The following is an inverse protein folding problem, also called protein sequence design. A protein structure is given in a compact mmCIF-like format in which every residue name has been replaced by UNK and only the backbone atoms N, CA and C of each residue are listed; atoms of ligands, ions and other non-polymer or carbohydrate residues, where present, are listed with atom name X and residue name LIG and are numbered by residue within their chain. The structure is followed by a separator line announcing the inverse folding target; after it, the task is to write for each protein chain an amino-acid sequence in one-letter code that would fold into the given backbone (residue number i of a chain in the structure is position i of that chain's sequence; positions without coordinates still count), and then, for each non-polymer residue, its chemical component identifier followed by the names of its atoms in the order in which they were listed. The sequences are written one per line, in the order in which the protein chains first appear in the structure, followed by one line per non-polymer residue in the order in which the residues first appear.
data_IF_780357790401
#
_entry.id   IF_780357790401
#
_cell.length_a   1.000
_cell.length_b   1.000
_cell.length_c   1.000
_cell.angle_alpha   90.00
_cell.angle_beta   90.00
_cell.angle_gamma   90.00
#
_symmetry.space_group_name_H-M   'P 1'
#
loop_
_entity.id
_entity.type
_entity.pdbx_description
1 polymer ?
#
# COMPACT_ATOMS: atom_id res chain seq x y z
N UNK A 1 19.10 12.50 -28.51
CA UNK A 1 18.16 13.41 -26.67
C UNK A 1 18.86 12.54 -25.74
N UNK A 2 18.31 11.23 -25.59
CA UNK A 2 18.70 10.15 -24.58
C UNK A 2 20.44 9.61 -25.16
N UNK A 3 20.65 9.68 -26.35
CA UNK A 3 22.01 9.29 -26.56
C UNK A 3 22.60 10.89 -26.03
N UNK A 4 22.34 12.16 -25.95
CA UNK A 4 23.21 13.31 -25.84
C UNK A 4 23.19 13.40 -24.40
N UNK A 5 22.62 12.72 -23.63
CA UNK A 5 22.38 12.67 -22.20
C UNK A 5 23.86 11.73 -22.17
N UNK A 6 23.72 10.63 -22.53
CA UNK A 6 24.91 9.60 -22.46
C UNK A 6 25.87 9.87 -22.93
N UNK A 7 26.63 11.18 -24.17
CA UNK A 7 27.53 11.32 -24.61
C UNK A 7 28.42 13.02 -23.38
N UNK A 8 27.36 13.07 -22.26
CA UNK A 8 28.19 14.03 -21.54
C UNK A 8 29.07 13.60 -20.47
N UNK A 9 30.56 14.03 -20.91
CA UNK A 9 31.01 13.66 -20.01
C UNK A 9 31.15 13.38 -18.53
N UNK A 10 30.36 13.86 -17.68
CA UNK A 10 30.12 13.50 -16.51
C UNK A 10 29.55 12.10 -16.52
N UNK A 11 28.34 11.93 -17.08
CA UNK A 11 27.39 10.91 -17.26
C UNK A 11 28.19 9.74 -17.82
N UNK A 12 29.19 9.96 -18.76
CA UNK A 12 30.24 8.72 -18.71
C UNK A 12 31.00 8.07 -17.97
N UNK A 13 31.57 9.36 -17.09
CA UNK A 13 32.11 9.06 -15.70
C UNK A 13 31.57 8.39 -14.90
N UNK A 14 30.34 8.98 -14.10
CA UNK A 14 30.10 7.83 -13.56
C UNK A 14 29.50 6.69 -13.96
N UNK A 15 28.73 6.09 -15.10
CA UNK A 15 28.71 4.93 -15.50
C UNK A 15 29.72 4.37 -15.90
N UNK A 16 31.18 4.80 -15.81
CA UNK A 16 32.11 4.42 -15.69
C UNK A 16 32.85 3.92 -14.52
N UNK A 17 33.04 4.48 -13.52
CA UNK A 17 33.02 4.60 -12.07
C UNK A 17 31.88 3.09 -11.55
N UNK A 18 30.64 3.59 -12.24
CA UNK A 18 29.86 2.22 -11.40
C UNK A 18 30.11 1.20 -11.82
N UNK A 19 30.59 1.09 -13.63
CA UNK A 19 30.34 -0.16 -14.25
C UNK A 19 32.16 -0.84 -13.53
N UNK A 20 33.32 -0.10 -13.17
CA UNK A 20 34.24 -0.66 -12.71
C UNK A 20 34.47 -0.79 -11.02
N UNK A 21 33.37 -0.50 -10.58
CA UNK A 21 33.28 -0.46 -8.73
C UNK A 21 32.74 -1.53 -8.41
N UNK A 22 33.77 -2.26 -7.26
CA UNK A 22 33.22 -3.44 -6.53
C UNK A 22 31.97 -3.52 -5.75
N UNK A 23 31.97 -2.36 -5.57
CA UNK A 23 31.03 -2.02 -3.93
C UNK A 23 29.07 -1.67 -4.67
N UNK A 24 30.00 -0.61 -6.16
CA UNK A 24 28.48 0.03 -6.34
C UNK A 24 27.96 -1.23 -7.08
N UNK A 25 26.35 -1.30 -6.66
CA UNK A 25 25.52 -2.39 -7.66
C UNK A 25 24.53 -2.09 -8.14
N UNK A 26 24.09 -0.58 -8.00
CA UNK A 26 22.87 -0.15 -8.29
C UNK A 26 23.28 1.28 -9.34
N UNK A 27 22.84 1.57 -10.08
CA UNK A 27 22.26 2.73 -11.37
C UNK A 27 21.65 2.98 -11.50
N UNK A 28 20.81 4.08 -10.89
CA UNK A 28 19.16 4.93 -10.99
C UNK A 28 19.72 6.06 -12.23
N UNK A 29 18.92 5.99 -13.19
CA UNK A 29 18.50 7.04 -14.08
C UNK A 29 16.98 7.88 -14.22
N UNK A 30 16.77 9.09 -13.29
CA UNK A 30 15.57 9.44 -13.25
C UNK A 30 15.12 10.46 -14.15
N UNK A 31 13.93 10.70 -14.88
CA UNK A 31 13.78 12.11 -15.64
C UNK A 31 13.10 13.10 -14.43
N UNK A 32 13.99 14.45 -14.52
CA UNK A 32 13.80 14.85 -13.68
C UNK A 32 13.00 16.43 -14.31
N UNK A 33 12.70 16.36 -15.38
CA UNK A 33 11.59 17.29 -16.36
C UNK A 33 11.54 17.12 -18.04
N UNK A 34 11.23 17.92 -18.43
CA UNK A 34 11.69 17.60 -19.76
C UNK A 34 12.60 17.84 -20.80
N UNK A 35 12.71 16.19 -20.92
CA UNK A 35 14.09 16.20 -21.75
C UNK A 35 15.74 15.92 -20.33
N UNK A 36 15.10 16.17 -19.52
CA UNK A 36 16.11 16.62 -18.25
C UNK A 36 16.76 14.82 -17.06
N UNK A 37 17.61 14.11 -17.53
CA UNK A 37 17.92 12.96 -16.81
C UNK A 37 18.91 13.33 -15.47
N UNK A 38 18.78 12.47 -14.50
CA UNK A 38 19.83 12.87 -13.60
C UNK A 38 20.32 11.30 -12.94
N UNK A 39 21.54 11.10 -12.84
CA UNK A 39 21.84 9.46 -12.32
C UNK A 39 22.54 9.33 -11.16
N UNK A 40 22.13 8.49 -10.79
CA UNK A 40 22.15 8.31 -8.94
C UNK A 40 22.52 6.86 -8.73
N UNK A 41 23.59 6.96 -8.04
CA UNK A 41 24.37 5.69 -7.28
C UNK A 41 23.45 4.89 -6.29
N UNK A 42 22.70 5.33 -5.66
CA UNK A 42 22.24 5.15 -4.87
C UNK A 42 20.52 5.43 -4.55
N UNK A 43 19.48 4.67 -4.01
CA UNK A 43 18.10 5.05 -3.83
C UNK A 43 18.12 6.17 -2.67
N UNK A 44 17.41 7.62 -3.02
CA UNK A 44 17.62 8.30 -2.36
C UNK A 44 15.92 8.98 -1.74
N UNK A 45 15.72 9.02 -0.69
CA UNK A 45 13.63 9.17 -0.27
C UNK A 45 13.33 10.42 -1.26
N UNK A 46 14.42 11.15 -1.39
CA UNK A 46 13.57 12.21 -2.38
C UNK A 46 13.38 11.92 -4.03
N UNK A 47 13.95 10.89 -4.62
CA UNK A 47 13.42 10.48 -5.75
C UNK A 47 12.51 9.72 -5.62
N UNK A 48 11.92 9.04 -4.18
CA UNK A 48 10.49 8.37 -4.41
C UNK A 48 9.52 9.70 -3.91
N UNK A 49 9.34 10.23 -3.43
CA UNK A 49 8.50 12.20 -3.56
C UNK A 49 8.52 12.62 -4.92
N UNK A 50 9.37 12.80 -5.78
CA UNK A 50 8.87 13.30 -7.15
C UNK A 50 7.66 12.50 -8.07
N UNK A 51 6.51 12.54 -7.84
CA UNK A 51 5.31 11.81 -8.22
C UNK A 51 5.53 11.40 -9.96
N UNK A 52 6.31 12.25 -10.34
CA UNK A 52 6.58 12.05 -12.04
C UNK A 52 7.34 10.72 -12.79
N UNK A 53 8.65 10.76 -12.31
CA UNK A 53 9.95 10.48 -12.41
C UNK A 53 9.45 8.78 -13.08
N UNK A 54 9.61 8.74 -14.11
CA UNK A 54 10.39 7.50 -14.48
C UNK A 54 11.42 7.10 -14.45
N UNK A 55 11.98 5.88 -13.44
CA UNK A 55 12.67 5.42 -12.94
C UNK A 55 13.76 4.34 -13.95
N UNK A 56 14.73 4.30 -14.66
CA UNK A 56 15.19 3.86 -15.48
C UNK A 56 16.62 2.70 -13.64
N UNK A 57 16.57 1.55 -13.92
CA UNK A 57 17.44 1.07 -12.66
C UNK A 57 18.43 0.30 -13.82
N UNK A 58 19.27 0.27 -13.06
CA UNK A 58 20.59 -0.86 -13.62
C UNK A 58 21.24 -1.39 -12.38
N UNK A 59 21.04 -2.77 -12.32
CA UNK A 59 21.48 -3.56 -11.50
C UNK A 59 23.10 -4.62 -12.03
N UNK A 60 23.72 -4.74 -11.10
CA UNK A 60 25.01 -5.81 -11.16
C UNK A 60 23.81 -6.99 -10.51
N UNK A 61 24.19 -7.67 -11.31
CA UNK A 61 23.56 -9.59 -10.52
C UNK A 61 24.66 -9.95 -9.51
N UNK A 62 25.63 -9.95 -9.57
CA UNK A 62 27.12 -9.85 -8.70
C UNK A 62 28.19 -8.97 -8.53
N UNK A 63 28.89 -8.19 -6.96
CA UNK A 63 30.07 -7.98 -6.72
C UNK A 63 30.46 -7.87 -7.33
N UNK A 64 31.57 -6.70 -7.81
CA UNK A 64 32.57 -6.36 -9.04
C UNK A 64 32.33 -5.75 -10.38
N UNK A 65 33.50 -5.57 -10.69
CA UNK A 65 33.36 -4.90 -12.18
C UNK A 65 32.83 -6.15 -13.29
N UNK A 66 32.36 -5.17 -14.32
CA UNK A 66 31.43 -5.96 -14.97
C UNK A 66 32.15 -6.15 -16.36
N UNK A 67 32.38 -7.33 -16.61
CA UNK A 67 32.84 -7.60 -17.82
C UNK A 67 32.57 -7.28 -18.88
N UNK A 68 33.08 -6.65 -19.99
CA UNK A 68 33.01 -6.41 -21.35
C UNK A 68 32.73 -7.23 -22.11
N UNK A 69 33.16 -8.36 -21.87
CA UNK A 69 32.69 -10.11 -22.77
C UNK A 69 31.23 -10.34 -22.11
N UNK A 70 30.61 -10.26 -20.96
CA UNK A 70 29.67 -10.92 -20.00
C UNK A 70 28.89 -10.09 -20.03
N UNK A 71 29.14 -8.56 -20.06
CA UNK A 71 27.71 -7.60 -19.51
C UNK A 71 26.03 -7.69 -19.78
N UNK A 72 25.96 -8.86 -20.35
CA UNK A 72 24.44 -8.73 -20.94
C UNK A 72 23.90 -9.72 -20.07
N UNK A 73 24.70 -10.82 -19.43
CA UNK A 73 24.61 -11.57 -18.33
C UNK A 73 24.42 -11.06 -17.23
N UNK A 74 25.51 -9.85 -16.91
CA UNK A 74 26.25 -9.30 -15.68
C UNK A 74 25.27 -8.17 -15.15
N UNK A 75 24.07 -7.42 -15.97
CA UNK A 75 23.93 -6.03 -15.92
C UNK A 75 22.15 -6.76 -15.91
N UNK A 76 21.67 -6.38 -15.17
CA UNK A 76 19.95 -6.39 -14.86
C UNK A 76 19.72 -5.04 -15.35
N UNK A 77 18.61 -5.06 -15.83
CA UNK A 77 18.17 -3.47 -16.44
C UNK A 77 16.49 -3.70 -16.25
N UNK A 78 15.82 -2.50 -15.95
CA UNK A 78 13.88 -2.28 -15.64
C UNK A 78 13.75 -1.00 -15.51
N UNK A 79 12.77 -0.60 -15.21
CA UNK A 79 12.14 0.50 -14.84
C UNK A 79 11.22 0.34 -13.88
N UNK A 80 10.92 1.47 -13.13
CA UNK A 80 10.19 1.61 -12.06
C UNK A 80 8.87 3.14 -12.54
N UNK A 81 7.62 2.76 -12.55
CA UNK A 81 7.32 3.61 -12.65
C UNK A 81 5.94 4.21 -11.67
N UNK A 82 5.46 5.15 -11.72
CA UNK A 82 4.72 6.06 -10.60
C UNK A 82 4.02 4.97 -9.42
N UNK A 83 3.14 3.79 -9.87
CA UNK A 83 3.02 3.13 -9.01
C UNK A 83 3.45 1.77 -8.36
N UNK A 84 4.57 2.38 -7.69
CA UNK A 84 5.22 1.39 -6.91
C UNK A 84 4.79 -0.12 -6.77
N UNK A 85 3.73 0.66 -5.92
CA UNK A 85 3.21 -0.73 -4.96
C UNK A 85 2.04 -1.12 -5.55
N UNK A 86 1.80 -0.51 -6.78
CA UNK A 86 0.71 -1.80 -8.03
C UNK A 86 1.67 -2.36 -8.44
N UNK A 87 2.75 -1.64 -8.87
CA UNK A 87 3.57 -2.58 -9.90
C UNK A 87 3.89 -3.99 -8.91
N UNK A 88 4.63 -3.72 -7.84
CA UNK A 88 4.55 -4.57 -7.06
C UNK A 88 3.94 -5.77 -6.67
N UNK A 89 2.62 -5.21 -6.64
CA UNK A 89 1.70 -6.36 -6.12
C UNK A 89 1.43 -7.21 -7.55
N UNK A 90 1.22 -6.70 -9.33
CA UNK A 90 1.16 -7.25 -9.91
C UNK A 90 2.24 -7.96 -9.81
N UNK A 91 3.57 -8.09 -10.48
CA UNK A 91 4.74 -8.69 -10.46
C UNK A 91 4.72 -10.30 -9.25
N UNK A 92 4.17 -9.80 -8.13
CA UNK A 92 4.06 -10.80 -6.99
C UNK A 92 2.98 -11.44 -7.38
N UNK A 93 1.80 -11.37 -7.94
CA UNK A 93 0.71 -12.14 -8.03
C UNK A 93 1.10 -12.73 -9.79
N UNK A 94 1.61 -12.42 -10.68
CA UNK A 94 1.68 -12.85 -11.74
C UNK A 94 2.81 -13.54 -12.23
N UNK A 95 3.82 -13.27 -11.29
CA UNK A 95 5.17 -13.58 -11.55
C UNK A 95 5.74 -14.13 -10.55
N UNK A 96 5.94 -13.62 -9.16
CA UNK A 96 6.38 -14.16 -8.32
C UNK A 96 6.24 -15.19 -7.41
N UNK A 97 4.53 -15.30 -6.97
CA UNK A 97 3.79 -16.46 -6.07
C UNK A 97 3.68 -17.64 -7.18
N UNK A 98 3.37 -17.20 -8.57
CA UNK A 98 3.00 -18.85 -8.86
C UNK A 98 4.82 -19.72 -9.66
N UNK A 99 5.46 -18.56 -9.29
CA UNK A 99 7.43 -19.18 -9.44
C UNK A 99 7.42 -20.20 -8.01
N UNK A 100 7.04 -19.30 -6.98
CA UNK A 100 7.15 -19.53 -5.49
C UNK A 100 6.43 -20.95 -4.87
N UNK A 101 5.33 -20.60 -5.28
CA UNK A 101 4.41 -22.08 -4.97
C UNK A 101 4.31 -23.07 -5.96
N UNK A 102 4.62 -23.05 -7.15
CA UNK A 102 4.02 -23.98 -8.16
C UNK A 102 4.86 -25.34 -7.73
N UNK A 103 4.22 -26.75 -7.16
CA UNK A 103 4.61 -27.71 -7.37
C UNK A 103 5.99 -27.76 -7.94
N UNK A 104 5.55 -28.20 -9.23
CA UNK A 104 7.23 -27.77 -10.35
C UNK A 104 8.05 -27.46 -9.94
N UNK A 105 8.30 -26.37 -9.45
CA UNK A 105 9.24 -25.86 -8.84
C UNK A 105 9.82 -26.03 -7.36
N UNK A 106 9.16 -26.46 -7.03
CA UNK A 106 9.49 -26.77 -5.71
C UNK A 106 10.08 -28.45 -5.64
N UNK A 107 10.05 -28.83 -6.50
CA UNK A 107 10.42 -30.57 -6.54
C UNK A 107 11.54 -30.74 -5.80
N UNK A 108 12.82 -29.81 -5.90
CA UNK A 108 14.31 -29.77 -5.41
C UNK A 108 14.38 -29.13 -3.63
N UNK A 109 12.93 -28.86 -3.10
CA UNK A 109 13.33 -28.17 -1.60
C UNK A 109 12.60 -29.10 -0.99
N UNK A 110 13.46 -29.73 0.09
CA UNK A 110 12.54 -30.06 1.41
C UNK A 110 11.28 -29.65 1.66
N UNK A 111 10.42 -30.94 2.13
CA UNK A 111 8.49 -30.00 1.98
C UNK A 111 8.94 -28.95 3.21
N UNK A 112 9.25 -28.98 4.51
CA UNK A 112 9.18 -28.14 5.41
C UNK A 112 9.92 -26.96 4.76
N UNK A 113 10.43 -26.75 3.62
CA UNK A 113 10.84 -25.27 3.40
C UNK A 113 9.95 -24.64 2.46
N UNK A 114 9.64 -25.69 1.61
CA UNK A 114 8.57 -25.68 0.42
C UNK A 114 7.51 -24.96 1.04
N UNK A 115 6.56 -25.38 2.09
CA UNK A 115 5.50 -24.76 2.75
C UNK A 115 6.06 -23.36 3.60
N UNK A 116 7.14 -23.77 4.09
CA UNK A 116 7.52 -22.30 4.54
C UNK A 116 7.26 -21.16 3.85
N UNK A 117 8.20 -21.29 2.41
CA UNK A 117 8.31 -20.02 1.52
C UNK A 117 7.09 -19.82 0.88
N UNK A 118 5.96 -21.15 1.52
CA UNK A 118 4.72 -20.77 0.42
C UNK A 118 3.78 -19.67 1.36
N UNK A 119 3.83 -19.67 2.63
CA UNK A 119 3.38 -19.35 4.07
C UNK A 119 3.86 -17.92 3.65
N UNK A 120 5.19 -17.81 3.98
CA UNK A 120 5.95 -16.54 3.74
C UNK A 120 5.42 -15.30 2.41
N UNK A 121 5.52 -16.52 1.37
CA UNK A 121 5.04 -15.42 -0.18
C UNK A 121 3.72 -14.88 0.32
N UNK A 122 2.57 -15.56 0.90
CA UNK A 122 1.01 -15.14 1.32
C UNK A 122 1.05 -14.32 2.11
N UNK A 123 2.21 -14.25 3.08
CA UNK A 123 1.96 -13.22 4.27
C UNK A 123 1.98 -12.55 4.06
N UNK A 124 3.14 -12.11 3.03
CA UNK A 124 3.81 -10.89 2.45
C UNK A 124 2.51 -10.04 1.17
N UNK A 125 2.00 -10.69 0.59
CA UNK A 125 1.30 -10.72 -0.53
C UNK A 125 -0.30 -9.96 0.46
N UNK A 126 -0.20 -10.53 1.65
CA UNK A 126 -1.57 -10.26 2.56
C UNK A 126 -1.39 -9.20 3.28
N UNK A 127 -0.17 -8.70 3.46
CA UNK A 127 0.48 -7.69 3.89
C UNK A 127 0.63 -6.49 2.90
N UNK A 128 1.17 -6.74 1.62
CA UNK A 128 1.43 -5.96 0.49
C UNK A 128 -0.31 -5.38 -0.11
N UNK A 129 -1.21 -6.39 0.06
CA UNK A 129 -2.26 -5.67 -0.25
C UNK A 129 -3.57 -5.06 0.98
N UNK A 130 -3.22 -5.07 2.16
CA UNK A 130 -3.01 -4.25 2.91
C UNK A 130 -2.54 -2.82 2.97
N UNK A 131 -1.49 -2.85 2.73
CA UNK A 131 -0.68 -1.47 2.60
C UNK A 131 -1.13 -0.68 1.24
N UNK A 132 -1.24 -1.47 0.28
CA UNK A 132 -1.96 -0.81 -0.90
C UNK A 132 -3.43 -0.45 -0.78
N UNK A 133 -4.06 -0.92 0.45
CA UNK A 133 -5.69 -0.26 0.23
C UNK A 133 -5.38 1.21 1.39
N UNK A 134 -4.83 0.89 1.95
CA UNK A 134 -4.39 2.26 3.06
C UNK A 134 -3.44 3.41 2.45
N UNK A 135 -2.69 3.58 1.21
CA UNK A 135 -2.03 3.82 0.54
C UNK A 135 -3.49 4.88 -0.27
N UNK A 136 -4.25 4.15 -0.18
CA UNK A 136 -5.72 4.67 -1.63
C UNK A 136 -6.81 5.17 -0.18
N UNK A 137 -6.05 5.08 1.25
CA UNK A 137 -7.05 5.51 1.86
C UNK A 137 -9.33 4.68 2.53
N UNK A 138 -8.55 3.61 2.57
CA UNK A 138 -9.42 2.05 1.95
C UNK A 138 -8.47 0.59 2.93
N UNK A 139 -9.29 0.11 3.79
CA UNK A 139 -9.09 -0.84 4.27
C UNK A 139 -9.48 -2.15 3.85
N UNK A 140 -8.03 -3.18 2.72
CA UNK A 140 -8.49 -4.57 2.00
C UNK A 140 -8.70 -5.75 3.42
N UNK A 141 -9.74 -6.22 2.80
CA UNK A 141 -9.50 -7.79 3.67
C UNK A 141 -8.98 -8.75 2.79
N UNK A 142 -7.70 -8.91 3.47
CA UNK A 142 -6.72 -9.49 1.86
C UNK A 142 -7.75 -11.08 2.34
N UNK A 143 -7.91 -11.80 0.75
CA UNK A 143 -8.43 -12.83 0.82
C UNK A 143 -7.20 -14.26 1.07
N UNK A 144 -7.72 -14.98 1.72
CA UNK A 144 -6.70 -16.25 1.16
C UNK A 144 -6.27 -17.06 -0.05
N UNK A 145 -5.10 -17.23 -0.28
CA UNK A 145 -4.68 -17.73 -1.79
C UNK A 145 -5.74 -18.80 -2.13
N UNK A 146 -6.24 -18.40 -3.16
CA UNK A 146 -7.03 -19.09 -4.26
C UNK A 146 -6.70 -20.81 -3.79
N UNK A 147 -7.97 -21.41 -2.57
CA UNK A 147 -8.21 -22.72 -2.39
C UNK A 147 -8.24 -23.64 -3.36
N UNK A 148 -7.41 -23.70 -4.29
CA UNK A 148 -7.78 -25.00 -5.54
C UNK A 148 -8.07 -26.22 -5.15
N UNK A 149 -8.91 -25.92 -3.87
CA UNK A 149 -8.95 -27.71 -3.83
C UNK A 149 -10.98 -27.41 -4.27
N UNK A 150 -10.94 -28.67 -5.40
CA UNK A 150 -12.44 -28.80 -5.29
C UNK A 150 -13.25 -29.56 -3.62
N UNK A 151 -14.24 -28.74 -3.40
CA UNK A 151 -14.77 -29.26 -1.75
C UNK A 151 -14.39 -30.49 -1.53
N UNK A 152 -14.59 -31.98 -2.12
CA UNK A 152 -13.98 -33.13 -1.99
C UNK A 152 -12.23 -33.67 -1.68
N UNK A 153 -11.28 -32.09 -1.86
CA UNK A 153 -9.98 -32.74 -1.91
C UNK A 153 -9.27 -31.38 -1.33
N UNK A 154 -9.10 -31.65 0.10
CA UNK A 154 -8.05 -31.06 0.80
C UNK A 154 -8.58 -31.20 1.83
N UNK A 155 -7.80 -32.00 3.19
CA UNK A 155 -7.61 -32.25 4.62
C UNK A 155 -8.42 -30.57 5.00
N UNK A 156 -10.17 -30.82 5.64
CA UNK A 156 -10.82 -29.67 6.06
C UNK A 156 -10.04 -29.13 6.88
N UNK A 157 -9.34 -29.86 7.77
CA UNK A 157 -8.77 -29.19 9.18
C UNK A 157 -7.29 -28.39 8.98
N UNK A 158 -6.68 -28.32 7.78
CA UNK A 158 -5.59 -27.65 7.59
C UNK A 158 -5.96 -26.48 7.28
N UNK A 159 -6.75 -26.65 5.79
CA UNK A 159 -7.14 -25.11 5.72
C UNK A 159 -8.18 -24.56 7.00
N UNK A 160 -9.00 -24.83 7.39
CA UNK A 160 -9.99 -23.93 8.89
C UNK A 160 -8.67 -23.57 9.42
N UNK A 161 -7.73 -23.69 9.92
CA UNK A 161 -6.78 -22.99 10.44
C UNK A 161 -5.83 -21.54 9.52
N UNK A 162 -5.95 -21.55 8.35
CA UNK A 162 -5.79 -20.39 7.88
C UNK A 162 -6.31 -19.67 7.52
N UNK A 163 -8.03 -19.98 7.27
CA UNK A 163 -8.84 -19.31 7.48
C UNK A 163 -9.21 -18.84 8.80
N UNK A 164 -9.10 -19.55 9.63
CA UNK A 164 -9.29 -18.61 10.77
C UNK A 164 -7.90 -17.58 11.56
N UNK A 165 -6.92 -17.45 10.78
CA UNK A 165 -5.36 -16.97 10.42
C UNK A 165 -6.28 -15.30 9.72
N UNK A 166 -6.68 -15.66 8.42
CA UNK A 166 -7.36 -14.53 7.79
C UNK A 166 -8.59 -13.83 8.52
N UNK A 167 -9.27 -14.45 9.43
CA UNK A 167 -10.01 -14.29 10.39
C UNK A 167 -9.94 -13.09 10.87
N UNK A 168 -9.25 -13.46 11.67
CA UNK A 168 -8.13 -13.00 13.13
C UNK A 168 -7.45 -11.63 12.19
N UNK A 169 -6.68 -11.51 10.94
CA UNK A 169 -6.03 -10.67 10.52
C UNK A 169 -7.72 -9.71 9.84
N UNK A 170 -9.04 -9.94 9.25
CA UNK A 170 -9.79 -8.89 9.08
C UNK A 170 -10.29 -8.48 10.30
N UNK A 171 -10.34 -9.22 11.85
CA UNK A 171 -11.06 -8.92 12.70
C UNK A 171 -10.07 -7.62 13.01
N UNK A 172 -8.63 -7.42 13.17
CA UNK A 172 -7.62 -6.37 13.42
C UNK A 172 -7.92 -4.99 12.68
N UNK A 173 -8.16 -5.25 10.92
CA UNK A 173 -8.72 -4.57 10.29
C UNK A 173 -9.63 -3.89 10.53
N UNK A 174 -10.77 -4.28 10.69
CA UNK A 174 -11.81 -3.44 10.78
C UNK A 174 -11.82 -3.15 12.43
N UNK A 175 -11.75 -3.52 13.44
CA UNK A 175 -11.12 -2.79 14.62
C UNK A 175 -10.44 -1.66 14.29
N UNK A 176 -9.43 -1.89 13.49
CA UNK A 176 -8.42 -0.36 13.85
C UNK A 176 -9.61 0.84 12.69
N UNK A 177 -10.29 0.89 12.08
CA UNK A 177 -11.22 1.38 11.65
C UNK A 177 -12.50 2.17 12.77
N UNK A 178 -12.63 0.76 12.94
CA UNK A 178 -14.29 1.19 14.07
C UNK A 178 -13.26 2.42 15.58
N UNK A 179 -12.02 2.08 15.72
CA UNK A 179 -11.41 2.99 16.41
C UNK A 179 -11.62 4.00 16.74
N UNK A 180 -11.59 4.40 15.32
CA UNK A 180 -10.67 5.99 14.62
C UNK A 180 -12.29 7.04 15.20
N UNK A 181 -11.72 7.83 15.58
CA UNK A 181 -12.71 9.21 16.87
C UNK A 181 -12.26 10.85 16.02
N UNK A 182 -13.24 11.12 15.41
CA UNK A 182 -12.79 12.46 14.88
C UNK A 182 -11.62 13.73 16.14
N UNK A 183 -11.94 13.08 17.56
CA UNK A 183 -11.26 13.79 18.64
C UNK A 183 -9.93 13.00 18.55
N UNK A 184 -9.45 12.03 17.71
CA UNK A 184 -8.03 11.91 17.96
C UNK A 184 -7.27 13.19 16.30
N UNK A 185 -8.06 13.82 15.69
CA UNK A 185 -7.45 15.03 15.33
C UNK A 185 -7.09 16.14 16.81
N UNK A 186 -7.63 16.32 17.92
CA UNK A 186 -7.79 17.46 18.44
C UNK A 186 -6.11 16.59 19.70
N UNK A 187 -6.36 15.32 19.53
CA UNK A 187 -5.16 14.87 20.86
C UNK A 187 -3.65 14.93 19.80
N UNK A 188 -3.23 14.78 18.76
CA UNK A 188 -2.92 14.89 17.72
C UNK A 188 -1.68 16.30 17.80
N UNK A 189 -1.53 16.34 19.63
CA UNK A 189 -0.04 17.13 20.19
C UNK A 189 1.27 16.51 19.60
N UNK A 190 1.60 16.66 18.20
CA UNK A 190 3.09 15.79 18.69
C UNK A 190 4.02 16.91 18.57
N UNK A 191 4.94 16.41 20.25
CA UNK A 191 5.87 17.23 21.29
C UNK A 191 6.55 18.39 20.12
N UNK A 192 6.90 18.34 18.99
CA UNK A 192 7.79 18.89 17.91
C UNK A 192 7.24 19.48 16.88
N UNK A 193 5.73 19.50 16.78
CA UNK A 193 4.92 20.60 15.82
C UNK A 193 3.98 21.51 16.79
N UNK A 194 3.54 22.88 16.35
CA UNK A 194 3.36 23.65 16.93
C UNK A 194 1.74 23.33 17.17
N UNK A 195 0.63 23.45 18.43
CA UNK A 195 -0.75 23.25 18.10
C UNK A 195 -1.36 23.24 16.64
N UNK A 196 -1.78 22.19 16.28
CA UNK A 196 -2.71 21.93 15.11
C UNK A 196 -3.90 22.05 15.73
N UNK A 197 -4.53 23.46 15.59
CA UNK A 197 -6.39 23.73 16.07
C UNK A 197 -6.94 23.21 14.70
N UNK A 198 -7.40 21.92 14.53
CA UNK A 198 -8.31 21.60 13.53
C UNK A 198 -9.36 22.00 13.61
N UNK A 199 -9.67 22.63 12.43
CA UNK A 199 -10.92 23.60 12.29
C UNK A 199 -11.84 22.48 11.57
N UNK A 200 -13.22 22.87 11.87
CA UNK A 200 -14.57 22.22 11.39
C UNK A 200 -14.13 21.14 10.06
N UNK A 201 -13.41 21.83 9.16
CA UNK A 201 -13.72 21.28 7.39
C UNK A 201 -12.28 19.85 7.90
N UNK A 202 -11.82 20.11 8.79
CA UNK A 202 -11.02 18.71 8.71
C UNK A 202 -12.00 17.51 9.69
N UNK A 203 -13.25 17.93 10.89
CA UNK A 203 -13.89 16.64 10.87
C UNK A 203 -14.70 16.36 9.82
N UNK A 204 -15.03 17.18 8.76
CA UNK A 204 -16.08 16.47 7.76
C UNK A 204 -15.16 15.75 6.82
N UNK A 205 -13.64 16.57 6.82
CA UNK A 205 -13.01 15.41 5.95
C UNK A 205 -12.73 14.27 6.53
N UNK A 206 -13.10 14.21 8.01
CA UNK A 206 -12.54 12.24 8.81
C UNK A 206 -13.90 11.57 8.65
N UNK A 207 -14.99 12.39 8.34
CA UNK A 207 -16.61 11.64 8.35
C UNK A 207 -16.77 10.87 6.68
N UNK A 208 -16.01 11.97 5.79
CA UNK A 208 -15.92 11.26 4.47
C UNK A 208 -14.97 10.42 4.32
N UNK A 209 -13.76 10.32 4.76
CA UNK A 209 -12.96 9.27 5.20
C UNK A 209 -13.44 7.89 5.48
N UNK A 210 -13.82 8.10 6.66
CA UNK A 210 -14.59 7.08 7.60
C UNK A 210 -15.90 6.68 6.90
N UNK A 211 -16.47 7.68 6.21
CA UNK A 211 -17.71 6.63 5.52
C UNK A 211 -17.67 6.21 4.43
N UNK A 212 -16.16 6.51 3.42
CA UNK A 212 -15.75 5.72 2.63
C UNK A 212 -15.13 4.42 2.79
N UNK A 213 -14.27 4.59 3.99
CA UNK A 213 -13.51 3.24 4.20
C UNK A 213 -14.88 2.25 4.99
N UNK A 214 -15.32 2.63 5.71
CA UNK A 214 -16.28 1.34 5.91
C UNK A 214 -17.70 1.31 4.75
N UNK A 215 -18.05 1.81 3.95
CA UNK A 215 -18.78 1.65 2.67
C UNK A 215 -18.03 0.55 1.99
N UNK A 216 -16.23 0.55 2.08
CA UNK A 216 -15.46 -0.29 1.23
C UNK A 216 -15.56 -1.31 1.43
N UNK A 217 -14.99 -1.52 2.84
CA UNK A 217 -15.77 -2.77 4.08
C UNK A 217 -16.76 -3.69 3.91
N UNK A 218 -17.67 -2.74 4.01
CA UNK A 218 -18.93 -3.53 4.15
C UNK A 218 -19.17 -4.39 2.60
N UNK A 219 -19.02 -3.47 1.57
CA UNK A 219 -18.96 -4.32 0.19
C UNK A 219 -17.98 -5.44 0.02
N UNK A 220 -16.55 -5.35 0.36
CA UNK A 220 -15.79 -6.86 0.65
C UNK A 220 -16.37 -7.55 1.32
N UNK A 221 -16.79 -7.69 2.42
CA UNK A 221 -17.51 -8.16 3.34
C UNK A 221 -18.96 -8.95 2.68
N UNK A 222 -19.37 -8.31 1.83
CA UNK A 222 -20.75 -8.80 1.05
C UNK A 222 -19.92 -9.66 -0.14
N UNK A 223 -18.97 -9.32 -0.49
CA UNK A 223 -18.28 -10.22 -1.73
C UNK A 223 -18.59 -11.96 -1.11
N UNK A 224 -18.92 -12.77 -2.63
CA UNK A 224 -19.23 -14.18 -2.81
C UNK A 224 -17.39 -14.79 -1.60
N UNK A 225 -16.43 -14.48 -2.27
CA UNK A 225 -15.52 -14.83 -1.70
C UNK A 225 -15.25 -14.84 -0.57
N UNK A 226 -15.50 -13.61 0.54
CA UNK A 226 -15.67 -14.42 1.71
C UNK A 226 -16.84 -14.56 2.37
N UNK A 227 -18.05 -15.01 1.55
CA UNK A 227 -19.11 -15.24 2.33
C UNK A 227 -18.88 -16.97 2.37
N UNK A 228 -18.17 -17.37 1.24
CA UNK A 228 -17.88 -18.73 1.32
C UNK A 228 -16.67 -19.16 2.23
N UNK A 229 -15.82 -18.06 2.74
CA UNK A 229 -14.60 -18.34 3.95
C UNK A 229 -15.77 -18.44 4.82
N UNK A 230 -16.38 -17.35 5.56
CA UNK A 230 -17.80 -17.51 6.54
C UNK A 230 -18.31 -18.67 6.58
N UNK A 231 -18.47 -19.26 5.05
CA UNK A 231 -19.57 -20.45 5.15
C UNK A 231 -18.96 -21.89 5.75
N UNK A 232 -17.61 -21.62 5.03
CA UNK A 232 -16.61 -22.73 5.82
C UNK A 232 -16.17 -23.15 7.23
N UNK A 233 -16.19 -22.02 7.66
CA UNK A 233 -15.81 -21.54 9.08
C UNK A 233 -17.07 -22.12 9.83
N UNK A 234 -17.99 -21.95 9.08
CA UNK A 234 -19.10 -22.25 10.43
C UNK A 234 -19.65 -23.59 9.98
N UNK A 235 -19.63 -24.33 8.91
CA UNK A 235 -19.46 -25.41 9.08
C UNK A 235 -18.44 -26.53 9.67
N UNK A 236 -16.93 -25.63 9.81
CA UNK A 236 -16.00 -26.44 10.67
C UNK A 236 -16.29 -26.36 12.37
N UNK A 237 -17.29 -25.55 12.82
CA UNK A 237 -17.77 -24.94 13.64
C UNK A 237 -16.49 -23.90 14.38
N UNK A 238 -15.83 -23.11 13.62
CA UNK A 238 -14.65 -22.08 14.18
C UNK A 238 -15.39 -21.32 15.45
N UNK A 239 -14.53 -21.03 16.49
CA UNK A 239 -15.07 -20.30 17.75
C UNK A 239 -14.79 -19.12 17.25
N UNK A 240 -14.51 -18.26 16.42
CA UNK A 240 -13.90 -16.94 15.91
C UNK A 240 -15.37 -16.54 15.23
N UNK A 241 -15.93 -17.18 14.37
CA UNK A 241 -17.66 -16.75 13.36
C UNK A 241 -18.29 -15.64 14.54
N UNK A 242 -18.34 -16.41 15.61
CA UNK A 242 -19.45 -15.45 16.44
C UNK A 242 -19.16 -14.52 16.88
N UNK A 243 -17.67 -13.70 17.24
CA UNK A 243 -17.43 -12.07 17.42
C UNK A 243 -17.01 -11.70 15.97
N UNK A 244 -16.95 -12.63 14.91
CA UNK A 244 -16.68 -11.92 13.88
C UNK A 244 -17.96 -11.21 13.12
N UNK A 245 -19.35 -12.14 13.42
CA UNK A 245 -20.70 -11.45 13.19
C UNK A 245 -21.32 -10.45 14.03
N UNK A 246 -20.91 -10.55 14.99
CA UNK A 246 -20.83 -9.10 15.94
C UNK A 246 -20.09 -7.95 15.49
N UNK A 247 -18.61 -8.03 14.65
CA UNK A 247 -17.97 -6.74 14.41
C UNK A 247 -18.65 -6.60 13.06
N UNK A 248 -19.01 -7.70 11.96
CA UNK A 248 -20.08 -7.00 11.23
C UNK A 248 -21.44 -6.15 11.34
N UNK A 249 -21.74 -6.75 12.74
CA UNK A 249 -23.09 -5.77 12.80
C UNK A 249 -22.73 -4.20 13.89
N UNK A 250 -21.50 -4.32 14.41
CA UNK A 250 -20.68 -2.80 14.56
C UNK A 250 -20.58 -2.20 13.34
N UNK A 251 -20.10 -2.54 12.39
CA UNK A 251 -19.57 -2.07 11.27
C UNK A 251 -20.57 -1.60 10.26
N UNK A 252 -21.72 -2.08 10.39
CA UNK A 252 -23.49 -1.59 9.58
C UNK A 252 -23.37 -0.22 10.10
N UNK A 253 -23.52 -0.40 11.96
CA UNK A 253 -24.18 0.38 12.45
C UNK A 253 -23.18 1.64 12.41
N UNK A 254 -21.41 1.51 12.93
CA UNK A 254 -20.71 3.17 12.38
C UNK A 254 -21.11 2.87 11.12
N UNK A 255 -20.79 2.22 9.82
CA UNK A 255 -21.69 2.96 8.83
C UNK A 255 -22.46 3.44 8.29
N UNK A 256 -24.22 3.09 8.73
CA UNK A 256 -24.81 3.97 8.95
C UNK A 256 -24.97 5.75 9.61
N UNK A 257 -24.09 5.37 10.76
CA UNK A 257 -23.67 6.52 11.67
C UNK A 257 -22.49 7.72 10.36
N UNK A 258 -21.82 7.29 10.08
CA UNK A 258 -20.54 7.79 9.18
C UNK A 258 -21.41 8.71 8.21
N UNK A 259 -22.16 7.86 7.20
CA UNK A 259 -22.96 8.30 6.12
C UNK A 259 -24.14 9.22 6.68
N UNK A 260 -24.91 9.20 7.72
CA UNK A 260 -25.36 10.17 8.34
C UNK A 260 -24.50 11.56 8.24
N UNK A 261 -23.47 11.62 9.26
CA UNK A 261 -22.86 12.92 9.68
C UNK A 261 -22.28 13.35 8.38
N UNK A 262 -21.79 12.26 7.60
CA UNK A 262 -21.59 13.29 6.16
C UNK A 262 -22.97 13.67 5.14
N UNK A 263 -23.75 13.31 5.62
CA UNK A 263 -25.10 14.25 4.58
C UNK A 263 -25.53 15.25 5.84
N UNK A 264 -24.87 15.04 7.06
CA UNK A 264 -25.46 16.18 7.88
C UNK A 264 -24.78 17.51 8.44
N UNK A 265 -23.40 17.36 8.21
CA UNK A 265 -22.40 17.68 7.79
C UNK A 265 -21.85 18.57 6.25
N UNK A 266 -22.92 18.56 5.03
CA UNK A 266 -22.18 18.62 4.17
C UNK A 266 -22.68 20.05 4.01
N UNK A 267 -23.77 20.35 4.51
CA UNK A 267 -24.60 22.03 4.46
C UNK A 267 -23.85 22.90 5.34
N UNK A 268 -23.44 22.38 6.25
CA UNK A 268 -22.21 23.28 6.90
C UNK A 268 -20.75 23.88 6.22
N UNK A 269 -20.54 23.25 5.21
CA UNK A 269 -18.91 23.31 5.09
C UNK A 269 -18.98 24.83 4.04
N UNK A 270 -19.96 25.57 3.84
CA UNK A 270 -19.92 26.66 3.07
C UNK A 270 -19.53 27.96 3.85
N UNK A 271 -20.37 26.95 5.47
CA UNK A 271 -19.95 28.24 6.52
C UNK A 271 -18.99 28.10 6.74
N UNK A 272 -18.08 26.90 7.38
CA UNK A 272 -16.98 26.42 8.16
C UNK A 272 -15.67 27.22 7.02
N UNK A 273 -15.65 27.08 5.69
CA UNK A 273 -14.82 28.24 4.47
C UNK A 273 -14.83 29.57 4.61
N UNK A 274 -15.30 30.02 5.02
CA UNK A 274 -15.31 31.29 5.29
C UNK A 274 -13.85 31.84 6.13
N UNK A 275 -12.96 32.12 5.41
CA UNK A 275 -11.78 32.82 6.48
C UNK A 275 -12.53 34.06 7.06
N UNK A 276 -12.42 33.94 8.26
CA UNK A 276 -12.44 35.51 8.91
C UNK A 276 -12.08 36.39 8.52
N UNK A 277 -13.13 37.08 7.70
CA UNK A 277 -12.40 38.09 6.90
C UNK A 277 -12.00 39.29 8.22
N UNK A 278 -10.97 38.87 8.41
CA UNK A 278 -10.12 40.20 9.24
C UNK A 278 -10.60 41.65 8.78
N UNK A 279 -11.64 41.91 9.75
CA UNK A 279 -12.22 43.10 9.87
C UNK A 279 -10.43 44.33 9.44
N UNK A 280 -10.18 44.53 8.45
CA UNK A 280 -9.08 45.60 8.65
C UNK A 280 -10.10 46.61 8.62
N UNK A 281 -9.65 46.93 9.81
CA UNK A 281 -9.84 49.02 10.24
C UNK A 281 -9.09 49.64 9.31
N UNK A 282 -10.19 49.58 8.27
CA UNK A 282 -9.17 51.21 7.17
C UNK A 282 -10.47 52.00 7.98
N UNK A 283 -10.20 52.92 8.17
CA UNK A 283 -10.28 54.80 7.66
C UNK A 283 -11.42 55.34 8.67
N UNK A 284 -10.84 55.44 9.61
CA UNK A 284 -11.85 56.92 10.41
C UNK A 284 -10.30 58.00 10.38
N UNK A 285 -9.79 58.42 9.27
CA UNK A 285 -9.88 59.96 8.52
C UNK A 285 -10.73 60.56 7.98
N UNK A 286 -11.23 61.88 9.12
CA UNK A 286 -12.28 62.72 9.05
C UNK A 286 -11.95 63.77 9.94
N UNK A 287 -11.40 64.86 9.76
CA UNK A 287 -11.18 66.23 10.12
C UNK A 287 -11.55 66.74 11.00
N UNK A 288 -10.77 67.23 12.01
CA UNK A 288 -10.44 68.50 12.22
C UNK A 288 -9.69 69.04 12.89
#
# INVERSE_FOLDING_TARGET
MLRTFFTSDATSQTVNEFLQSSETRVLLVSETGSNRYCIHNAVTPSMLLKESANILYILKAMKGPVSMEKYASELLTGSLTRNLLETMHRMMVDVFVPLATHSANQLAWPEMVATSITDNVQTFMSNLQITLGQTKGETCLPLPPETKANPQDVKLKDQVHVLEGCLIIWTKQVKNILKLDPEMLLNNHTKDKAPRNPGPSEENRFWIAKSRNLNSIFDQLQSDSIRKVLQYLDMSKSTYNIPFAKLCKEVFHARAEANDNVLFLAPLLPWCAVPYMSHTSSDRTTTL
#
